data_IF_983122732262
#
_entry.id   IF_983122732262
#
_cell.length_a   1.000
_cell.length_b   1.000
_cell.length_c   1.000
_cell.angle_alpha   90.00
_cell.angle_beta   90.00
_cell.angle_gamma   90.00
#
_symmetry.space_group_name_H-M   'P 1'
#
loop_
_entity.id
_entity.type
_entity.pdbx_description
1 polymer ?
#
# COMPACT_ATOMS: atom_id res chain seq x y z
N UNK A 1 -12.07 8.33 5.06
CA UNK A 1 -12.69 7.52 4.26
C UNK A 1 -13.91 6.79 4.22
N UNK A 2 -14.86 6.32 3.69
CA UNK A 2 -15.62 4.87 3.49
C UNK A 2 -14.73 4.06 4.06
N UNK A 3 -15.16 3.07 4.71
CA UNK A 3 -14.57 2.02 4.86
C UNK A 3 -15.20 0.84 3.67
N UNK A 4 -16.19 0.91 2.89
CA UNK A 4 -15.81 0.62 1.87
C UNK A 4 -15.30 0.91 0.62
N UNK A 5 -14.73 1.87 0.83
CA UNK A 5 -13.97 2.56 -0.60
C UNK A 5 -12.72 1.91 -0.10
N UNK A 6 -11.82 1.78 1.36
CA UNK A 6 -10.94 1.01 1.74
C UNK A 6 -10.60 -0.05 1.52
N UNK A 7 -12.05 -0.60 1.61
CA UNK A 7 -11.93 -3.10 1.67
C UNK A 7 -11.48 -3.12 0.70
N UNK A 8 -10.94 -4.10 0.79
CA UNK A 8 -10.18 -5.01 -0.83
C UNK A 8 -9.35 -4.22 -1.45
N UNK A 9 -8.89 -3.17 -1.63
CA UNK A 9 -7.70 -2.44 -1.80
C UNK A 9 -6.04 -2.75 -1.72
N UNK A 10 -6.53 -3.14 -0.29
CA UNK A 10 -4.71 -3.76 0.26
C UNK A 10 -4.93 -5.09 0.02
N UNK A 11 -5.36 -5.75 -0.76
CA UNK A 11 -5.68 -7.43 -0.09
C UNK A 11 -6.34 -7.96 1.46
N UNK A 12 -6.20 -8.89 1.64
CA UNK A 12 -6.48 -9.32 3.08
C UNK A 12 -6.04 -9.11 4.45
N UNK A 13 -4.62 -8.92 4.18
CA UNK A 13 -3.56 -8.73 5.30
C UNK A 13 -3.52 -6.63 4.99
N UNK A 14 -3.77 -6.49 4.34
CA UNK A 14 -4.18 -5.04 4.10
C UNK A 14 -5.27 -4.34 5.50
N UNK A 15 -5.99 -5.18 4.65
CA UNK A 15 -7.56 -4.84 5.13
C UNK A 15 -7.87 -5.25 6.46
N UNK A 16 -6.87 -5.64 7.30
CA UNK A 16 -6.86 -6.44 8.98
C UNK A 16 -6.33 -5.03 9.42
N UNK A 17 -5.18 -4.70 8.85
CA UNK A 17 -4.51 -3.53 8.84
C UNK A 17 -5.30 -1.66 9.04
N UNK A 18 -6.74 -1.75 8.30
CA UNK A 18 -7.27 -0.78 7.95
C UNK A 18 -7.87 -1.02 9.77
N UNK A 19 -7.72 0.71 10.09
CA UNK A 19 -8.49 1.64 11.28
C UNK A 19 -9.62 1.74 11.28
N UNK A 20 -11.09 1.02 11.91
CA UNK A 20 -12.19 0.90 11.37
C UNK A 20 -12.86 2.33 12.80
N UNK A 21 -13.54 3.01 12.02
CA UNK A 21 -13.87 4.19 12.93
C UNK A 21 -15.52 3.65 13.94
N UNK A 22 -15.40 3.45 15.15
CA UNK A 22 -16.89 3.04 15.30
C UNK A 22 -17.92 3.95 15.20
N UNK A 23 -19.04 3.90 14.64
CA UNK A 23 -20.56 5.32 14.06
C UNK A 23 -20.65 5.69 15.55
N UNK A 24 -20.96 7.13 15.32
CA UNK A 24 -21.19 7.81 16.51
C UNK A 24 -22.20 7.84 17.09
N UNK A 25 -23.37 7.76 18.33
CA UNK A 25 -24.69 7.35 19.07
C UNK A 25 -24.94 5.99 19.23
N UNK A 26 -25.72 5.83 18.92
CA UNK A 26 -26.35 4.18 19.02
C UNK A 26 -25.81 3.24 17.95
N UNK A 27 -24.43 2.75 18.04
CA UNK A 27 -24.27 2.56 17.04
C UNK A 27 -23.98 0.31 16.75
N UNK A 28 -25.36 -0.09 17.61
CA UNK A 28 -25.70 -1.03 17.58
C UNK A 28 -27.34 -1.30 17.00
N UNK A 29 -27.49 -0.19 16.93
CA UNK A 29 -29.01 0.25 15.89
C UNK A 29 -28.83 -0.72 14.77
N UNK A 30 -28.33 -0.96 14.09
CA UNK A 30 -28.42 -2.00 12.79
C UNK A 30 -27.55 -3.51 13.29
N UNK A 31 -27.77 -4.11 14.63
CA UNK A 31 -26.86 -5.12 14.36
C UNK A 31 -28.25 -5.61 15.33
N UNK A 32 -28.58 -7.25 15.07
CA UNK A 32 -29.47 -7.85 15.74
C UNK A 32 -29.15 -8.90 16.99
N UNK A 33 -29.81 -9.16 17.69
CA UNK A 33 -29.17 -10.03 19.13
C UNK A 33 -28.52 -11.37 19.03
N UNK A 34 -29.01 -11.88 17.64
CA UNK A 34 -28.49 -12.82 16.57
C UNK A 34 -26.92 -12.19 16.19
N UNK A 35 -27.11 -11.56 15.94
CA UNK A 35 -25.71 -11.45 15.08
C UNK A 35 -24.82 -11.32 16.20
N UNK A 36 -25.05 -10.37 17.75
CA UNK A 36 -24.26 -10.28 18.49
C UNK A 36 -24.13 -11.86 19.43
N UNK A 37 -25.02 -12.32 19.36
CA UNK A 37 -24.59 -14.02 19.53
C UNK A 37 -24.02 -14.80 19.26
N UNK A 38 -23.81 -14.45 17.34
CA UNK A 38 -22.49 -14.97 16.95
C UNK A 38 -21.46 -14.33 16.78
N UNK A 39 -21.19 -13.35 17.26
CA UNK A 39 -19.85 -12.91 17.46
C UNK A 39 -18.86 -12.57 16.39
N UNK A 40 -19.46 -12.69 15.39
CA UNK A 40 -18.83 -12.64 13.96
C UNK A 40 -18.70 -11.22 14.00
N UNK A 41 -17.16 -10.90 13.90
CA UNK A 41 -16.90 -8.97 13.90
C UNK A 41 -16.87 -8.54 12.31
N UNK A 42 -16.47 -10.30 11.32
CA UNK A 42 -16.12 -9.56 10.28
C UNK A 42 -17.55 -9.21 9.36
N UNK A 43 -18.70 -10.06 9.53
CA UNK A 43 -19.89 -9.59 9.47
C UNK A 43 -20.55 -8.49 10.04
N UNK A 44 -20.38 -8.36 11.14
CA UNK A 44 -20.69 -6.68 11.45
C UNK A 44 -20.02 -5.64 11.64
N UNK A 45 -18.72 -5.69 10.74
CA UNK A 45 -17.84 -4.18 11.03
C UNK A 45 -18.63 -3.21 10.08
N UNK A 46 -19.03 -3.81 9.14
CA UNK A 46 -19.88 -2.56 8.11
C UNK A 46 -20.82 -1.98 8.90
N UNK A 47 -21.55 -2.80 9.67
CA UNK A 47 -22.77 -1.55 10.26
C UNK A 47 -22.08 -1.13 11.89
N UNK A 48 -21.47 -1.77 12.21
CA UNK A 48 -20.37 -1.26 13.29
C UNK A 48 -19.11 0.33 13.05
N UNK A 49 -19.13 0.15 11.95
CA UNK A 49 -17.90 0.68 11.39
C UNK A 49 -18.68 1.62 9.47
N UNK A 50 -18.97 2.35 9.47
CA UNK A 50 -19.03 3.39 8.10
C UNK A 50 -17.63 3.71 7.23
N UNK A 51 -16.81 3.86 8.35
CA UNK A 51 -15.98 5.11 8.09
C UNK A 51 -14.26 4.32 8.38
N UNK A 52 -13.41 4.46 8.02
CA UNK A 52 -11.96 4.21 8.70
C UNK A 52 -10.96 5.07 8.44
N UNK A 53 -9.91 5.21 8.89
CA UNK A 53 -8.59 6.35 8.95
C UNK A 53 -8.22 5.73 7.65
N UNK A 54 -7.43 6.26 6.73
CA UNK A 54 -6.66 6.81 5.17
C UNK A 54 -5.75 5.35 5.52
N UNK A 55 -5.28 4.23 4.86
CA UNK A 55 -4.07 3.08 5.03
C UNK A 55 -3.01 4.07 4.49
N UNK A 56 -3.24 5.03 3.40
CA UNK A 56 -2.62 5.57 2.12
C UNK A 56 -2.87 6.86 1.80
N UNK A 57 -2.16 7.13 0.75
CA UNK A 57 -2.60 8.14 0.13
C UNK A 57 -3.09 8.52 -1.25
N UNK A 58 -2.89 7.03 -1.79
CA UNK A 58 -3.03 6.40 -3.25
C UNK A 58 -4.36 6.41 -3.49
N UNK A 59 -5.20 5.34 -2.81
CA UNK A 59 -6.59 5.29 -2.61
C UNK A 59 -7.38 6.92 -2.46
N UNK A 60 -7.07 7.34 -1.75
CA UNK A 60 -7.90 9.20 -1.58
C UNK A 60 -7.58 9.48 -3.12
N UNK A 61 -6.15 9.52 -3.52
CA UNK A 61 -6.16 10.31 -4.62
C UNK A 61 -6.37 9.80 -6.09
N UNK A 62 -6.76 8.14 -5.79
CA UNK A 62 -7.40 7.64 -6.90
C UNK A 62 -8.52 7.80 -7.29
N UNK A 63 -9.53 7.83 -6.18
CA UNK A 63 -10.81 8.58 -5.68
C UNK A 63 -10.79 9.82 -6.17
N UNK A 64 -9.69 11.36 -5.72
CA UNK A 64 -10.18 12.24 -6.29
C UNK A 64 -10.07 12.48 -7.86
N UNK A 65 -8.87 11.40 -8.29
CA UNK A 65 -8.81 11.51 -10.11
C UNK A 65 -10.43 11.36 -10.76
N UNK A 66 -10.81 10.16 -10.41
CA UNK A 66 -11.69 10.10 -10.89
C UNK A 66 -13.08 11.04 -10.29
N UNK A 67 -13.37 11.45 -9.66
CA UNK A 67 -14.20 12.65 -9.50
C UNK A 67 -14.10 13.96 -10.12
N UNK A 68 -12.79 13.87 -10.65
CA UNK A 68 -12.43 15.14 -11.05
C UNK A 68 -11.54 14.76 -12.57
N UNK A 69 -12.05 13.65 -13.19
CA UNK A 69 -11.87 13.41 -14.56
C UNK A 69 -11.80 14.10 -15.26
N UNK A 70 -13.11 14.99 -15.60
CA UNK A 70 -13.54 15.92 -16.55
C UNK A 70 -12.81 17.42 -16.51
N UNK A 71 -11.92 17.82 -15.34
CA UNK A 71 -11.38 19.18 -14.80
C UNK A 71 -10.17 18.78 -14.74
N UNK A 72 -9.51 17.76 -14.93
CA UNK A 72 -7.93 17.28 -14.50
C UNK A 72 -7.61 17.58 -16.40
N UNK A 73 -6.07 18.31 -16.24
CA UNK A 73 -5.28 18.29 -17.67
C UNK A 73 -4.07 17.16 -17.37
N UNK A 74 -4.11 16.46 -18.51
CA UNK A 74 -3.72 15.05 -18.36
C UNK A 74 -1.64 15.50 -19.41
N UNK A 75 -0.87 14.58 -19.14
CA UNK A 75 -0.46 14.43 -17.40
C UNK A 75 -0.54 15.04 -15.94
N UNK A 76 -1.14 14.81 -15.34
CA UNK A 76 -1.74 15.28 -13.65
C UNK A 76 -0.36 15.10 -13.03
N UNK A 77 0.48 15.66 -12.48
CA UNK A 77 1.54 15.91 -11.29
C UNK A 77 0.99 16.12 -10.15
N UNK A 78 0.85 15.16 -8.85
CA UNK A 78 0.90 16.11 -7.53
C UNK A 78 2.15 15.54 -6.61
N UNK A 79 2.01 16.23 -5.61
CA UNK A 79 2.67 15.82 -4.34
C UNK A 79 1.46 16.17 -3.10
N UNK A 80 1.45 14.73 -2.50
CA UNK A 80 0.76 15.35 -0.87
C UNK A 80 1.77 14.54 0.31
N UNK A 81 1.47 15.36 1.43
CA UNK A 81 2.49 15.48 2.81
C UNK A 81 1.29 15.24 3.58
N UNK A 82 1.14 14.39 3.86
CA UNK A 82 -0.34 14.06 5.37
C UNK A 82 -0.16 12.95 5.96
N UNK A 83 -0.29 12.86 7.42
CA UNK A 83 -0.95 11.42 7.87
C UNK A 83 -1.41 10.19 7.53
N UNK A 84 -1.05 9.16 7.38
CA UNK A 84 -1.75 7.85 7.83
C UNK A 84 -1.99 7.14 8.85
N UNK A 85 -2.82 5.81 8.79
CA UNK A 85 -2.76 5.01 9.77
C UNK A 85 -2.68 4.04 9.55
N UNK A 86 -1.91 2.82 10.00
CA UNK A 86 -1.69 1.55 9.92
C UNK A 86 -2.34 0.72 11.73
N UNK A 87 -2.86 0.02 11.19
CA UNK A 87 -2.92 -0.96 12.71
C UNK A 87 -2.20 -2.27 12.92
N UNK A 88 -0.71 -1.41 12.19
CA UNK A 88 0.62 -2.76 12.30
C UNK A 88 0.86 -3.11 13.71
N UNK A 89 1.65 -3.74 14.14
CA UNK A 89 2.51 -4.21 15.64
C UNK A 89 3.42 -3.20 15.39
N UNK A 90 3.31 -2.45 16.47
CA UNK A 90 4.30 -1.48 16.22
C UNK A 90 5.69 -2.06 17.09
N UNK A 91 6.59 -1.49 15.98
CA UNK A 91 8.24 -1.83 16.66
C UNK A 91 8.79 -0.92 15.90
N UNK A 92 10.33 -1.18 16.13
CA UNK A 92 11.59 -0.14 15.55
C UNK A 92 11.06 0.20 13.99
N UNK A 93 10.86 1.57 13.85
CA UNK A 93 10.43 1.79 12.36
C UNK A 93 9.58 1.70 12.01
N UNK A 94 8.01 1.02 12.46
CA UNK A 94 7.38 1.04 12.18
C UNK A 94 5.71 1.88 13.05
N UNK A 95 5.19 2.51 12.48
CA UNK A 95 4.06 3.25 14.08
C UNK A 95 2.64 3.24 13.24
N UNK A 96 2.12 3.25 14.03
CA UNK A 96 0.48 3.62 13.69
C UNK A 96 0.23 4.65 13.07
N UNK A 97 0.62 5.74 13.31
CA UNK A 97 0.56 7.28 12.44
C UNK A 97 1.84 7.70 12.16
N UNK A 98 1.80 7.95 11.05
CA UNK A 98 3.33 8.36 10.09
C UNK A 98 2.69 9.47 9.36
N UNK A 99 3.77 10.07 8.45
CA UNK A 99 3.32 10.64 7.40
C UNK A 99 3.83 10.06 6.65
N UNK A 100 3.44 10.20 5.15
CA UNK A 100 3.50 9.79 4.14
C UNK A 100 4.33 10.95 3.22
N UNK A 101 4.84 10.92 2.16
CA UNK A 101 4.87 12.33 0.99
C UNK A 101 5.79 11.56 0.08
N UNK A 102 4.27 11.48 -0.80
CA UNK A 102 3.84 10.61 -2.42
C UNK A 102 4.06 11.87 -2.89
N UNK A 103 4.42 11.41 -4.19
CA UNK A 103 4.50 12.13 -5.49
C UNK A 103 4.14 11.14 -6.58
N UNK A 104 2.92 11.72 -7.30
CA UNK A 104 2.40 10.78 -8.11
C UNK A 104 2.23 11.58 -9.45
N UNK A 105 2.48 10.67 -10.57
CA UNK A 105 1.81 11.06 -11.99
C UNK A 105 0.85 10.04 -12.76
N UNK A 106 -0.15 11.09 -12.93
CA UNK A 106 -1.49 9.99 -13.75
C UNK A 106 -1.91 10.68 -14.94
N UNK A 107 -2.15 9.44 -16.00
CA UNK A 107 -2.48 9.90 -17.19
C UNK A 107 -0.96 9.97 -18.34
N UNK A 108 -0.01 9.20 -18.37
CA UNK A 108 1.29 9.43 -18.59
C UNK A 108 1.87 7.88 -19.09
N UNK A 109 2.10 7.50 -20.43
CA UNK A 109 2.78 5.84 -20.04
C UNK A 109 4.13 5.61 -20.55
N UNK A 110 4.62 7.41 -20.20
CA UNK A 110 6.36 7.55 -20.52
C UNK A 110 7.27 6.99 -19.33
N UNK A 111 8.20 6.45 -19.08
CA UNK A 111 9.35 6.02 -18.68
C UNK A 111 10.15 7.10 -18.09
N UNK A 112 9.60 8.45 -18.73
CA UNK A 112 10.55 10.02 -18.05
C UNK A 112 10.25 10.18 -16.72
N UNK A 113 8.62 9.24 -16.20
CA UNK A 113 7.99 9.83 -15.33
C UNK A 113 8.56 9.02 -14.11
N UNK A 114 9.23 7.93 -14.21
CA UNK A 114 10.32 7.31 -13.43
C UNK A 114 11.54 8.04 -13.31
N UNK A 115 12.40 8.21 -14.25
CA UNK A 115 13.79 9.05 -14.23
C UNK A 115 12.96 10.64 -13.55
N UNK A 116 11.84 11.17 -13.77
CA UNK A 116 11.42 12.42 -12.69
C UNK A 116 11.58 12.29 -11.38
N UNK A 117 10.52 10.40 -11.19
CA UNK A 117 10.92 10.53 -9.95
C UNK A 117 11.79 10.05 -9.04
N UNK A 118 13.23 9.66 -9.51
CA UNK A 118 14.55 9.47 -9.20
C UNK A 118 15.16 11.08 -8.55
N UNK A 119 14.96 11.86 -9.66
CA UNK A 119 15.12 12.92 -9.28
C UNK A 119 14.60 13.73 -8.26
N UNK A 120 13.76 13.97 -7.97
CA UNK A 120 12.76 14.10 -6.79
C UNK A 120 13.64 13.65 -5.75
N UNK A 121 13.85 12.31 -5.78
CA UNK A 121 14.37 11.80 -4.45
C UNK A 121 16.05 12.34 -4.34
N UNK A 122 16.71 12.34 -5.47
CA UNK A 122 17.89 12.65 -5.23
C UNK A 122 18.20 14.12 -4.83
N UNK A 123 17.14 15.36 -5.48
CA UNK A 123 17.23 16.57 -4.80
C UNK A 123 16.51 16.73 -3.36
N UNK A 124 15.63 15.98 -2.85
CA UNK A 124 15.28 16.17 -1.40
C UNK A 124 16.45 15.45 -0.47
N UNK A 125 17.01 14.41 -0.96
CA UNK A 125 17.84 13.64 -0.31
C UNK A 125 19.25 14.90 0.28
N UNK A 126 19.58 15.26 -1.38
CA UNK A 126 20.69 15.88 -1.14
C UNK A 126 20.19 17.46 -0.19
N UNK A 127 19.33 18.00 -0.49
CA UNK A 127 18.77 19.58 0.13
C UNK A 127 18.99 18.75 1.57
N UNK A 128 18.54 17.93 2.07
CA UNK A 128 18.51 17.00 3.42
C UNK A 128 19.70 16.91 3.97
N UNK A 129 20.90 16.68 3.04
CA UNK A 129 22.43 16.52 3.60
C UNK A 129 22.24 15.11 3.91
N UNK A 130 21.71 14.34 3.41
CA UNK A 130 21.50 12.94 3.42
C UNK A 130 22.03 12.04 2.34
N UNK A 131 23.16 11.04 2.51
CA UNK A 131 23.26 10.48 0.74
C UNK A 131 22.21 9.17 1.04
N UNK A 132 21.97 8.89 0.04
CA UNK A 132 20.82 7.49 -0.22
C UNK A 132 21.08 6.76 -1.03
N UNK A 133 21.10 5.30 -1.63
CA UNK A 133 21.36 4.35 -2.74
C UNK A 133 19.90 4.81 -3.15
N UNK A 134 19.62 4.90 -4.52
CA UNK A 134 18.24 4.54 -5.33
C UNK A 134 18.72 3.44 -5.91
N UNK A 135 17.90 1.95 -5.13
CA UNK A 135 17.55 0.68 -5.73
C UNK A 135 16.19 0.43 -7.00
N UNK A 136 16.78 0.73 -7.78
CA UNK A 136 15.72 0.40 -9.06
C UNK A 136 15.90 -1.00 -9.41
N UNK A 137 14.16 -1.75 -9.84
CA UNK A 137 14.21 -2.80 -10.54
C UNK A 137 13.11 -2.77 -11.06
N UNK A 138 12.68 -3.94 -11.95
CA UNK A 138 11.72 -4.01 -12.99
C UNK A 138 11.39 -5.31 -12.89
N UNK A 139 10.03 -5.99 -12.73
CA UNK A 139 9.24 -6.99 -12.31
C UNK A 139 9.41 -7.84 -13.94
N UNK A 140 9.42 -7.02 -14.67
CA UNK A 140 9.99 -7.75 -16.04
C UNK A 140 11.32 -8.34 -15.80
N UNK A 141 12.13 -8.08 -15.57
CA UNK A 141 13.51 -8.93 -15.44
C UNK A 141 13.28 -10.21 -14.80
N UNK A 142 12.95 -9.89 -13.33
CA UNK A 142 12.43 -11.27 -12.56
C UNK A 142 11.52 -11.70 -13.17
N UNK A 143 10.55 -11.95 -13.62
CA UNK A 143 9.75 -12.67 -14.54
C UNK A 143 10.90 -13.30 -15.87
N UNK A 144 11.49 -12.92 -16.37
CA UNK A 144 12.17 -13.05 -17.31
C UNK A 144 13.73 -13.92 -16.94
N UNK A 145 14.00 -14.02 -15.45
CA UNK A 145 15.05 -14.78 -14.95
C UNK A 145 13.97 -16.35 -14.81
N UNK A 146 12.61 -16.10 -13.90
CA UNK A 146 11.72 -17.44 -13.92
C UNK A 146 11.34 -18.02 -15.33
N UNK A 147 11.59 -17.33 -16.32
CA UNK A 147 10.79 -18.05 -17.72
C UNK A 147 12.54 -18.78 -18.12
N UNK A 148 13.56 -18.16 -18.03
CA UNK A 148 14.58 -18.85 -18.57
C UNK A 148 15.16 -20.19 -17.77
N UNK A 149 14.56 -19.73 -16.36
CA UNK A 149 15.20 -21.15 -15.45
C UNK A 149 13.86 -22.34 -15.60
N UNK A 150 12.98 -22.00 -16.21
CA UNK A 150 11.50 -22.88 -16.60
C UNK A 150 10.59 -22.73 -15.80
N UNK A 151 11.00 -21.71 -14.75
CA UNK A 151 9.82 -21.71 -13.36
C UNK A 151 9.06 -20.46 -13.14
N UNK A 152 8.19 -20.38 -14.74
CA UNK A 152 7.52 -18.93 -14.51
C UNK A 152 6.15 -19.07 -13.98
N UNK A 153 5.65 -20.11 -13.14
CA UNK A 153 4.90 -20.20 -12.07
C UNK A 153 4.88 -19.89 -10.91
N UNK A 154 6.07 -19.82 -10.80
CA UNK A 154 7.01 -19.90 -9.36
C UNK A 154 7.18 -18.49 -9.08
N UNK A 155 6.70 -17.55 -10.15
CA UNK A 155 7.73 -16.36 -9.94
C UNK A 155 7.91 -15.70 -8.55
N UNK A 156 6.54 -15.31 -7.96
CA UNK A 156 5.66 -14.95 -6.47
C UNK A 156 7.08 -15.84 -5.58
N UNK A 157 7.24 -16.76 -5.14
CA UNK A 157 8.22 -17.66 -4.29
C UNK A 157 9.36 -17.08 -4.93
N UNK A 158 9.54 -17.36 -5.83
CA UNK A 158 11.09 -17.14 -6.10
C UNK A 158 11.32 -15.51 -6.00
N UNK A 159 10.57 -14.50 -5.65
CA UNK A 159 10.55 -12.66 -5.71
C UNK A 159 10.47 -12.45 -4.19
N UNK A 160 9.67 -13.47 -3.69
CA UNK A 160 9.25 -13.59 -1.71
C UNK A 160 10.96 -13.90 -1.31
N UNK A 161 11.68 -15.27 -2.30
CA UNK A 161 12.44 -15.74 -1.79
C UNK A 161 14.01 -14.64 -1.57
N UNK A 162 13.83 -14.07 -2.90
CA UNK A 162 15.05 -13.10 -3.28
C UNK A 162 14.38 -11.40 -2.06
N UNK A 163 13.71 -11.37 -2.09
CA UNK A 163 13.36 -10.29 -1.29
C UNK A 163 13.60 -10.14 0.12
N UNK A 164 13.83 -11.26 0.77
CA UNK A 164 14.64 -11.79 2.10
C UNK A 164 16.19 -11.79 2.19
N UNK A 165 17.09 -11.81 1.09
CA UNK A 165 18.30 -11.86 0.68
C UNK A 165 18.75 -11.35 2.15
N UNK A 166 18.60 -9.42 2.15
CA UNK A 166 19.81 -8.89 2.90
C UNK A 166 18.97 -9.08 4.15
N UNK A 167 18.00 -10.08 4.65
CA UNK A 167 17.48 -10.37 5.67
C UNK A 167 18.50 -11.44 6.69
N UNK A 168 18.54 -12.76 5.78
CA UNK A 168 18.32 -14.07 6.05
C UNK A 168 19.42 -14.38 5.28
N UNK A 169 20.53 -14.12 4.40
CA UNK A 169 21.37 -14.41 3.44
C UNK A 169 21.30 -15.66 2.69
N UNK A 170 22.15 -15.26 1.96
CA UNK A 170 22.55 -16.51 0.72
C UNK A 170 21.97 -17.31 0.95
N UNK A 171 22.62 -18.48 1.74
CA UNK A 171 22.29 -19.72 2.35
C UNK A 171 20.94 -20.18 2.65
N UNK A 172 20.19 -19.19 3.44
CA UNK A 172 19.18 -19.39 3.38
C UNK A 172 17.80 -18.91 2.66
N UNK A 173 18.28 -17.83 1.41
CA UNK A 173 17.36 -17.85 0.48
C UNK A 173 17.72 -19.04 -0.53
N UNK A 174 18.84 -19.77 -1.06
CA UNK A 174 19.14 -21.09 -1.45
C UNK A 174 18.34 -22.41 -0.90
N UNK A 175 18.23 -22.54 0.11
CA UNK A 175 17.44 -23.55 0.67
C UNK A 175 16.14 -22.92 0.44
N UNK A 176 15.42 -21.81 0.71
CA UNK A 176 13.79 -21.28 0.45
C UNK A 176 13.68 -21.41 -0.98
N UNK A 177 14.71 -22.13 -2.25
CA UNK A 177 14.25 -21.99 -3.67
C UNK A 177 14.37 -22.99 -3.89
N UNK A 178 14.79 -23.86 -3.12
CA UNK A 178 14.99 -25.45 -3.14
C UNK A 178 13.98 -26.34 -3.21
#
# INVERSE_FOLDING_TARGET
>A
ETLHTLMGKYGEEGDKLLFKILNSGDYLKSVSDDELKERNTLKMQTKLCEKGLRYDLTVPFARYVVMHREELQLPFKRYQIQPVWRADRPQKGRYREFYQCDADVVGSDSLLNEVELMQIIDTVFTEFGIRVQIKINNRKILTGIAEVIGEKDKIVDITVAIDKLDKIGLDNVNEELR
#
